data_IF_168691676413
#
_entry.id   IF_168691676413
#
_cell.length_a   1.000
_cell.length_b   1.000
_cell.length_c   1.000
_cell.angle_alpha   90.00
_cell.angle_beta   90.00
_cell.angle_gamma   90.00
#
_symmetry.space_group_name_H-M   'P 1'
#
loop_
_entity.id
_entity.type
_entity.pdbx_description
1 polymer ?
#
# COMPACT_ATOMS: atom_id res chain seq x y z
N UNK A 1 21.17 -38.32 -18.09
CA UNK A 1 20.03 -38.22 -18.23
C UNK A 1 19.51 -38.54 -16.45
N UNK A 2 19.92 -39.23 -16.00
CA UNK A 2 19.22 -39.85 -14.53
C UNK A 2 19.56 -38.81 -13.54
N UNK A 3 20.54 -38.26 -13.14
CA UNK A 3 21.17 -37.92 -12.21
C UNK A 3 20.79 -36.31 -12.14
N UNK A 4 20.17 -36.04 -13.65
CA UNK A 4 19.65 -34.28 -13.79
C UNK A 4 18.44 -34.89 -12.94
N UNK A 5 17.48 -35.79 -13.18
CA UNK A 5 16.53 -35.67 -12.87
C UNK A 5 16.14 -36.11 -11.60
N UNK A 6 17.25 -37.20 -11.13
CA UNK A 6 17.04 -36.97 -9.40
C UNK A 6 17.43 -35.51 -9.05
N UNK A 7 17.93 -34.82 -9.40
CA UNK A 7 18.24 -33.26 -8.81
C UNK A 7 16.71 -33.09 -8.75
N UNK A 8 16.17 -32.88 -9.61
CA UNK A 8 15.45 -31.79 -10.21
C UNK A 8 14.06 -32.58 -9.26
N UNK A 9 14.18 -34.39 -9.04
CA UNK A 9 12.96 -34.95 -8.31
C UNK A 9 13.24 -34.37 -6.86
N UNK A 10 14.41 -34.20 -6.48
CA UNK A 10 14.68 -34.16 -4.93
C UNK A 10 14.45 -32.35 -4.45
N UNK A 11 14.69 -31.36 -5.43
CA UNK A 11 14.64 -30.12 -5.71
C UNK A 11 12.95 -29.81 -5.28
N UNK A 12 11.90 -30.52 -6.14
CA UNK A 12 10.73 -30.56 -6.09
C UNK A 12 9.97 -30.99 -4.92
N UNK A 13 10.46 -32.09 -4.62
CA UNK A 13 10.11 -32.36 -3.55
C UNK A 13 10.68 -31.65 -2.16
N UNK A 14 11.76 -30.93 -1.72
CA UNK A 14 12.23 -30.46 -1.05
C UNK A 14 11.31 -28.60 -1.16
N UNK A 15 10.78 -28.15 -2.28
CA UNK A 15 9.92 -27.31 -2.20
C UNK A 15 8.33 -27.83 -1.75
N UNK A 16 8.23 -28.53 -2.23
CA UNK A 16 7.00 -29.04 -1.88
C UNK A 16 6.34 -28.84 -0.62
N UNK A 17 7.66 -29.71 0.53
CA UNK A 17 7.44 -29.67 2.23
C UNK A 17 7.81 -28.75 2.36
N UNK A 18 8.22 -28.04 2.49
CA UNK A 18 9.02 -26.28 2.47
C UNK A 18 7.91 -25.60 2.41
N UNK A 19 6.70 -25.62 1.40
CA UNK A 19 5.03 -25.31 0.98
C UNK A 19 4.28 -25.60 2.57
N UNK A 20 4.25 -26.91 2.14
CA UNK A 20 3.55 -27.59 3.28
C UNK A 20 4.08 -27.36 4.82
N UNK A 21 4.95 -27.13 5.16
CA UNK A 21 5.55 -27.27 6.12
C UNK A 21 5.20 -25.28 6.68
N UNK A 22 4.82 -24.21 5.78
CA UNK A 22 4.42 -23.29 5.90
C UNK A 22 2.80 -22.88 6.29
N UNK A 23 2.76 -22.90 7.69
CA UNK A 23 1.47 -23.40 8.26
C UNK A 23 1.36 -21.98 9.23
N UNK A 24 0.25 -21.46 9.11
CA UNK A 24 0.05 -20.33 10.45
C UNK A 24 -0.84 -20.76 11.36
N UNK A 25 -0.27 -20.51 12.69
CA UNK A 25 -0.42 -20.73 14.05
C UNK A 25 -1.07 -20.19 14.72
N UNK A 26 -1.29 -18.68 14.65
CA UNK A 26 -2.07 -17.61 15.55
C UNK A 26 -3.05 -17.35 14.78
N UNK A 27 -4.29 -16.92 16.29
CA UNK A 27 -5.31 -17.14 15.42
C UNK A 27 -5.56 -15.33 15.24
N UNK A 28 -6.43 -15.10 14.23
CA UNK A 28 -6.99 -13.63 13.60
C UNK A 28 -8.42 -13.54 13.25
N UNK A 29 -8.47 -12.30 13.53
CA UNK A 29 -10.33 -11.47 13.21
C UNK A 29 -10.27 -10.89 12.19
N UNK A 30 -11.17 -10.88 11.67
CA UNK A 30 -11.37 -9.72 10.33
C UNK A 30 -12.67 -8.84 11.37
N UNK A 31 -12.54 -7.45 11.31
CA UNK A 31 -13.65 -6.36 11.39
C UNK A 31 -13.82 -5.42 10.07
N UNK A 32 -15.20 -6.09 9.71
CA UNK A 32 -15.45 -5.12 8.18
C UNK A 32 -15.81 -6.78 7.24
N UNK A 33 -16.95 -6.42 6.49
CA UNK A 33 -17.05 -7.46 5.55
C UNK A 33 -17.65 -6.53 4.19
N UNK A 34 -16.85 -5.58 3.96
CA UNK A 34 -17.44 -4.81 2.77
C UNK A 34 -16.63 -5.16 1.24
N UNK A 35 -17.05 -4.27 0.16
CA UNK A 35 -16.62 -4.95 -1.03
C UNK A 35 -14.99 -5.10 -1.58
N UNK A 36 -14.13 -3.64 -0.74
CA UNK A 36 -12.51 -3.94 -0.71
C UNK A 36 -12.35 -4.72 -0.03
N UNK A 37 -13.09 -5.25 1.14
CA UNK A 37 -12.23 -6.60 2.00
C UNK A 37 -12.90 -8.27 1.17
N UNK A 38 -13.86 -7.90 0.67
CA UNK A 38 -14.17 -9.09 0.25
C UNK A 38 -12.94 -9.88 -0.96
N UNK A 39 -12.99 -8.19 -1.87
CA UNK A 39 -11.94 -8.27 -3.18
C UNK A 39 -10.12 -8.64 -3.21
N UNK A 40 -10.18 -7.94 -2.11
CA UNK A 40 -8.37 -7.86 -2.04
C UNK A 40 -7.86 -8.89 -0.87
N UNK A 41 -8.59 -8.32 0.54
CA UNK A 41 -8.01 -9.01 1.97
C UNK A 41 -8.43 -10.64 1.94
N UNK A 42 -9.61 -11.20 1.78
CA UNK A 42 -10.39 -12.54 2.05
C UNK A 42 -9.54 -13.09 1.17
N UNK A 43 -9.59 -12.97 0.02
CA UNK A 43 -8.83 -13.63 -1.09
C UNK A 43 -7.46 -13.94 -0.14
N UNK A 44 -6.49 -13.31 -0.11
CA UNK A 44 -5.76 -13.73 0.50
C UNK A 44 -5.31 -14.17 1.91
N UNK A 45 -6.45 -14.09 2.86
CA UNK A 45 -6.03 -14.82 3.88
C UNK A 45 -6.64 -16.02 3.78
N UNK A 46 -7.84 -16.29 3.10
CA UNK A 46 -8.09 -17.90 2.48
C UNK A 46 -6.83 -18.54 1.73
N UNK A 47 -5.80 -17.91 0.57
CA UNK A 47 -4.74 -18.08 0.41
C UNK A 47 -3.76 -18.78 1.40
N UNK A 48 -3.29 -18.00 1.95
CA UNK A 48 -2.33 -18.69 3.00
C UNK A 48 -2.85 -18.88 4.31
N UNK A 49 -4.18 -19.21 4.50
CA UNK A 49 -4.54 -19.86 4.90
C UNK A 49 -4.95 -20.28 6.37
N UNK A 50 -4.83 -18.41 7.14
CA UNK A 50 -4.71 -17.64 8.27
C UNK A 50 -5.68 -18.36 8.86
N UNK A 51 -5.66 -18.91 9.98
CA UNK A 51 -6.83 -19.13 11.35
C UNK A 51 -7.86 -18.45 11.55
N UNK A 52 -8.75 -17.54 10.39
CA UNK A 52 -10.02 -16.94 10.70
C UNK A 52 -10.54 -17.02 11.78
N UNK A 53 -10.87 -16.59 13.28
CA UNK A 53 -11.49 -17.20 14.13
C UNK A 53 -13.06 -16.31 14.03
N UNK A 54 -13.11 -15.34 13.32
CA UNK A 54 -13.86 -14.46 13.66
C UNK A 54 -14.10 -13.23 12.50
N UNK A 55 -15.22 -12.74 12.11
CA UNK A 55 -15.92 -11.94 11.45
C UNK A 55 -16.73 -10.97 11.97
N UNK A 56 -16.15 -10.13 12.20
CA UNK A 56 -17.27 -9.34 12.93
C UNK A 56 -18.01 -7.83 11.61
N UNK A 57 -19.49 -7.86 11.74
CA UNK A 57 -19.83 -6.87 11.03
C UNK A 57 -21.15 -6.27 11.52
N UNK A 58 -21.97 -5.61 10.70
CA UNK A 58 -22.59 -4.56 11.02
C UNK A 58 -23.88 -4.99 11.52
N UNK A 59 -24.36 -6.40 10.62
CA UNK A 59 -25.31 -6.68 10.93
C UNK A 59 -25.48 -8.48 11.28
N UNK A 60 -27.39 -8.61 12.16
CA UNK A 60 -27.11 -10.05 12.62
C UNK A 60 -27.48 -11.41 11.10
N UNK A 61 -28.11 -10.94 10.76
CA UNK A 61 -28.54 -11.71 9.16
C UNK A 61 -26.88 -11.87 8.45
N UNK A 62 -25.68 -10.86 8.52
CA UNK A 62 -24.64 -11.00 7.55
C UNK A 62 -23.70 -12.05 8.85
N UNK A 63 -23.99 -11.68 9.58
CA UNK A 63 -23.19 -12.56 10.91
C UNK A 63 -23.40 -14.45 11.02
N UNK A 64 -25.02 -14.01 10.64
CA UNK A 64 -25.22 -15.64 10.41
C UNK A 64 -25.31 -16.39 9.28
N UNK A 65 -24.84 -15.72 8.07
CA UNK A 65 -24.31 -16.11 6.79
C UNK A 65 -23.41 -16.61 6.76
N UNK A 66 -22.30 -15.70 7.21
CA UNK A 66 -20.79 -15.45 7.79
C UNK A 66 -20.69 -17.05 7.81
N UNK A 67 -21.26 -17.60 9.43
CA UNK A 67 -20.48 -18.59 9.77
C UNK A 67 -20.88 -19.67 9.18
N UNK A 68 -21.83 -19.64 7.75
CA UNK A 68 -22.73 -21.01 6.99
C UNK A 68 -21.77 -20.94 5.88
N UNK A 69 -20.81 -19.55 5.36
CA UNK A 69 -19.96 -19.40 4.09
C UNK A 69 -18.91 -19.78 4.91
N UNK A 70 -18.38 -19.32 5.80
CA UNK A 70 -16.94 -19.77 6.04
C UNK A 70 -16.74 -21.09 7.44
N UNK A 71 -16.55 -22.40 7.00
CA UNK A 71 -16.42 -23.25 7.79
C UNK A 71 -15.21 -22.49 9.26
N UNK A 72 -15.74 -22.91 9.77
CA UNK A 72 -14.94 -22.93 11.44
C UNK A 72 -14.71 -21.01 11.83
N UNK A 73 -15.47 -20.01 10.83
CA UNK A 73 -15.92 -19.18 11.48
C UNK A 73 -16.67 -18.37 11.90
N UNK A 74 -17.11 -18.11 13.10
CA UNK A 74 -17.94 -17.08 13.70
C UNK A 74 -18.25 -15.93 12.95
N UNK A 75 -19.18 -16.06 12.95
CA UNK A 75 -19.98 -14.08 12.63
C UNK A 75 -20.43 -13.57 13.80
N UNK A 76 -20.12 -12.38 13.74
CA UNK A 76 -20.78 -11.73 15.15
C UNK A 76 -20.65 -10.21 14.85
N UNK A 77 -21.58 -9.24 15.46
CA UNK A 77 -21.76 -8.33 15.40
C UNK A 77 -21.03 -7.17 16.94
N UNK A 78 -20.13 -8.13 17.70
CA UNK A 78 -19.64 -7.29 18.92
C UNK A 78 -18.23 -7.35 18.58
N UNK A 79 -17.76 -6.07 17.87
CA UNK A 79 -16.29 -5.90 18.43
C UNK A 79 -15.61 -6.96 19.95
N UNK A 80 -16.42 -6.73 21.00
CA UNK A 80 -15.88 -7.24 22.32
C UNK A 80 -15.84 -8.55 22.19
N UNK A 81 -16.63 -9.44 21.27
CA UNK A 81 -16.19 -10.59 21.47
C UNK A 81 -14.85 -10.88 21.02
N UNK A 82 -14.17 -9.97 20.01
CA UNK A 82 -13.14 -10.11 19.60
C UNK A 82 -11.80 -9.67 20.51
N UNK A 83 -12.13 -8.76 21.14
CA UNK A 83 -11.06 -7.84 22.15
C UNK A 83 -11.20 -8.82 23.62
N UNK A 84 -12.63 -9.45 23.90
CA UNK A 84 -12.33 -10.40 24.99
C UNK A 84 -12.15 -11.97 24.87
N UNK A 85 -11.31 -11.93 23.70
CA UNK A 85 -10.78 -13.79 23.20
C UNK A 85 -9.41 -13.52 23.08
N UNK A 86 -8.51 -13.72 24.17
CA UNK A 86 -7.37 -14.17 24.83
C UNK A 86 -6.59 -14.89 23.42
N UNK A 87 -7.14 -15.54 22.77
CA UNK A 87 -6.89 -16.44 21.70
C UNK A 87 -6.32 -15.82 20.21
N UNK A 88 -7.19 -14.73 20.67
CA UNK A 88 -6.88 -13.77 18.92
C UNK A 88 -6.15 -12.81 18.95
N UNK A 89 -4.96 -13.02 18.38
CA UNK A 89 -3.38 -12.39 18.35
C UNK A 89 -3.66 -11.48 17.01
N UNK A 90 -3.94 -11.39 16.27
CA UNK A 90 -4.18 -10.04 15.17
C UNK A 90 -5.44 -10.19 14.81
N UNK A 91 -6.21 -8.64 14.63
CA UNK A 91 -7.30 -8.02 13.53
C UNK A 91 -7.08 -7.22 12.58
N UNK A 92 -7.61 -7.67 11.51
CA UNK A 92 -7.35 -7.06 10.42
C UNK A 92 -8.77 -6.11 10.56
N UNK A 93 -8.94 -5.04 10.42
CA UNK A 93 -9.58 -4.06 10.16
C UNK A 93 -9.40 -3.37 8.60
N UNK A 94 -10.94 -3.43 8.69
CA UNK A 94 -11.50 -3.34 6.73
C UNK A 94 -12.60 -2.83 6.71
N UNK A 95 -12.76 -1.96 8.17
CA UNK A 95 -14.34 -1.21 7.92
C UNK A 95 -14.79 -0.12 7.30
N UNK A 96 -15.56 0.30 7.79
CA UNK A 96 -15.93 1.89 6.86
C UNK A 96 -14.64 2.84 7.49
N UNK A 97 -14.42 3.63 6.91
CA UNK A 97 -12.79 4.61 7.27
C UNK A 97 -13.39 5.40 8.56
N UNK A 98 -14.74 6.08 8.74
CA UNK A 98 -15.30 6.67 10.25
C UNK A 98 -15.12 5.94 11.49
N UNK A 99 -15.15 4.74 11.42
CA UNK A 99 -15.04 4.18 12.47
C UNK A 99 -13.55 3.10 12.98
N UNK A 100 -12.50 3.18 11.54
CA UNK A 100 -11.07 2.84 11.57
C UNK A 100 -10.47 3.43 13.19
N UNK A 101 -10.92 4.60 13.56
CA UNK A 101 -9.96 5.65 15.12
C UNK A 101 -10.66 4.96 16.13
N UNK A 102 -12.07 4.44 15.86
CA UNK A 102 -12.10 3.78 17.63
C UNK A 102 -11.95 2.03 17.40
N UNK A 103 -12.01 2.13 16.05
CA UNK A 103 -11.82 0.33 16.27
C UNK A 103 -10.08 0.30 16.31
N UNK A 104 -9.19 1.04 15.89
CA UNK A 104 -7.96 0.64 15.99
C UNK A 104 -7.59 1.32 17.66
N UNK A 105 -7.88 1.88 17.78
CA UNK A 105 -8.12 2.30 19.53
C UNK A 105 -8.14 1.09 20.48
N UNK A 106 -9.48 0.76 20.16
CA UNK A 106 -10.01 -0.68 21.50
C UNK A 106 -9.11 -1.76 21.52
N UNK A 107 -8.89 -1.52 19.54
CA UNK A 107 -7.91 -3.10 19.30
C UNK A 107 -6.49 -3.10 19.86
N UNK A 108 -5.69 -1.83 20.28
CA UNK A 108 -4.66 -1.47 20.39
C UNK A 108 -4.46 -1.86 21.94
N UNK A 109 -5.70 -1.00 22.76
CA UNK A 109 -6.09 -1.05 23.90
C UNK A 109 -5.97 -2.53 24.44
N UNK A 110 -6.58 -3.46 24.05
CA UNK A 110 -6.75 -5.02 24.29
C UNK A 110 -5.43 -5.71 24.08
N UNK A 111 -4.42 -4.91 23.54
CA UNK A 111 -3.37 -6.05 23.17
C UNK A 111 -2.98 -6.62 22.47
N UNK A 112 -3.69 -6.61 21.41
CA UNK A 112 -4.22 -7.25 20.08
C UNK A 112 -2.98 -6.49 18.94
N UNK A 113 -2.41 -7.71 17.74
CA UNK A 113 -1.73 -7.29 16.58
C UNK A 113 -2.74 -6.39 15.88
N UNK A 114 -2.76 -5.39 15.03
CA UNK A 114 -3.15 -4.67 14.51
C UNK A 114 -3.16 -4.22 13.03
N UNK A 115 -3.94 -5.01 11.55
CA UNK A 115 -3.99 -4.56 10.35
C UNK A 115 -5.16 -3.37 10.09
N UNK A 116 -4.93 -2.76 9.62
CA UNK A 116 -5.65 -1.42 9.54
C UNK A 116 -5.62 -0.62 8.15
N UNK A 117 -7.05 -1.05 7.26
CA UNK A 117 -6.83 -0.32 6.09
C UNK A 117 -7.23 1.17 6.19
N UNK A 118 -6.54 1.58 4.91
CA UNK A 118 -6.30 3.02 4.67
C UNK A 118 -7.77 3.91 4.49
N UNK A 119 -7.88 5.26 5.50
CA UNK A 119 -6.63 5.96 6.08
C UNK A 119 -7.51 5.48 7.53
N UNK A 120 -6.50 5.06 8.12
CA UNK A 120 -6.32 4.57 9.13
C UNK A 120 -7.07 5.62 10.37
N UNK A 121 -7.27 6.91 10.21
CA UNK A 121 -7.82 8.00 11.01
C UNK A 121 -8.44 9.35 9.92
N UNK A 122 -9.22 10.14 10.49
CA UNK A 122 -9.56 11.47 9.32
C UNK A 122 -8.27 12.51 9.31
N UNK A 123 -7.71 12.71 10.15
CA UNK A 123 -6.67 13.84 10.41
C UNK A 123 -5.53 13.59 11.61
N UNK A 124 -4.35 14.45 11.50
CA UNK A 124 -3.37 14.35 12.09
C UNK A 124 -3.49 14.35 13.74
N UNK A 125 -4.86 15.05 14.32
CA UNK A 125 -4.86 14.92 15.60
C UNK A 125 -5.38 13.40 16.16
N UNK A 126 -5.83 12.51 15.74
CA UNK A 126 -6.35 11.46 15.87
C UNK A 126 -5.19 10.40 15.57
N UNK A 127 -4.37 10.29 14.21
CA UNK A 127 -3.61 10.05 14.43
C UNK A 127 -2.42 10.06 15.60
N UNK A 128 -2.29 11.14 15.53
CA UNK A 128 -1.21 11.37 16.92
C UNK A 128 -2.02 10.82 18.15
N UNK A 129 -3.41 10.60 18.37
CA UNK A 129 -3.82 9.65 19.52
C UNK A 129 -3.63 8.16 19.35
N UNK A 130 -4.16 7.92 18.28
CA UNK A 130 -3.57 6.45 17.99
C UNK A 130 -1.75 6.19 18.75
N UNK A 131 -1.07 6.96 18.24
CA UNK A 131 0.05 6.71 18.13
C UNK A 131 0.66 7.00 19.56
N UNK A 132 -0.12 7.59 20.34
CA UNK A 132 0.05 7.91 21.57
C UNK A 132 -0.28 6.52 22.80
N UNK A 133 -1.56 6.40 22.15
CA UNK A 133 -2.23 5.14 22.56
C UNK A 133 -1.62 4.06 22.45
N UNK A 134 -0.68 3.52 21.01
CA UNK A 134 0.37 2.35 20.79
C UNK A 134 1.36 2.86 21.92
N UNK A 135 2.43 4.07 21.84
CA UNK A 135 3.19 4.15 23.00
C UNK A 135 2.54 3.58 24.20
N UNK A 136 1.34 4.41 25.23
CA UNK A 136 0.84 3.39 26.24
C UNK A 136 0.32 2.28 26.33
N UNK A 137 0.31 1.95 25.41
CA UNK A 137 -0.92 -0.08 25.59
C UNK A 137 0.66 -0.85 25.18
N UNK A 138 1.36 -0.73 24.42
CA UNK A 138 2.63 -1.13 23.75
C UNK A 138 2.30 -2.19 22.90
N UNK A 139 1.44 -2.09 22.16
CA UNK A 139 0.89 -2.91 21.50
C UNK A 139 1.81 -3.28 19.75
N UNK A 140 1.83 -5.03 19.59
CA UNK A 140 2.77 -5.62 19.42
C UNK A 140 3.33 -5.23 18.03
N UNK A 141 2.44 -5.20 16.92
CA UNK A 141 2.54 -5.18 16.00
C UNK A 141 1.32 -4.56 15.27
N UNK A 142 1.92 -3.38 14.32
CA UNK A 142 0.59 -2.44 13.22
C UNK A 142 1.33 -1.92 12.47
N UNK A 143 0.12 -2.57 11.42
CA UNK A 143 0.12 -2.37 9.63
C UNK A 143 -0.98 -1.15 9.38
N UNK A 144 -0.14 -0.63 8.83
CA UNK A 144 -1.57 0.46 7.89
C UNK A 144 -1.54 -0.07 6.62
N UNK A 145 -2.95 -0.52 6.10
CA UNK A 145 -2.70 -0.97 4.69
C UNK A 145 -2.68 -0.11 3.63
N UNK A 146 -1.22 0.50 3.02
CA UNK A 146 -0.40 0.76 2.12
C UNK A 146 0.59 -0.15 1.58
N UNK A 147 -0.82 -0.84 0.31
CA UNK A 147 -0.27 -1.63 -0.25
C UNK A 147 1.14 -1.61 -0.53
N UNK A 148 1.07 -0.02 -1.61
CA UNK A 148 2.28 -0.17 -2.68
C UNK A 148 3.65 0.08 -2.01
N UNK A 149 3.99 0.15 -0.61
CA UNK A 149 4.62 0.10 -0.13
C UNK A 149 5.27 -1.55 -0.18
N UNK A 150 4.76 -2.80 -0.26
CA UNK A 150 4.79 -3.98 -0.27
C UNK A 150 4.96 -4.62 -1.62
N UNK A 151 4.35 -3.81 -2.87
CA UNK A 151 4.74 -4.33 -3.97
C UNK A 151 6.03 -4.75 -4.81
N UNK A 152 6.24 -5.57 -5.29
CA UNK A 152 7.11 -6.31 -5.89
C UNK A 152 8.14 -5.35 -6.11
N UNK A 153 7.90 -4.44 -7.35
CA UNK A 153 8.25 -3.61 -8.29
C UNK A 153 8.98 -2.34 -6.72
N UNK A 154 8.13 -2.10 -6.16
CA UNK A 154 8.97 -0.98 -5.07
C UNK A 154 9.98 -1.61 -4.56
N UNK A 155 9.74 -3.09 -3.63
CA UNK A 155 11.02 -3.28 -3.09
C UNK A 155 12.26 -3.37 -4.13
N UNK A 156 11.89 -3.69 -5.46
CA UNK A 156 13.33 -3.52 -6.51
C UNK A 156 13.64 -2.27 -6.83
N UNK A 157 12.59 -1.19 -6.78
CA UNK A 157 13.10 0.34 -6.86
C UNK A 157 13.66 0.60 -5.46
N UNK A 158 13.40 0.63 -4.63
CA UNK A 158 14.26 0.97 -3.11
C UNK A 158 15.62 0.63 -3.06
N UNK A 159 15.72 -1.08 -3.95
CA UNK A 159 17.08 -1.12 -3.81
C UNK A 159 18.00 -0.34 -5.10
N UNK A 160 17.65 -0.06 -6.05
CA UNK A 160 17.91 0.62 -7.14
C UNK A 160 18.51 2.23 -6.90
N UNK A 161 17.15 2.53 -5.97
CA UNK A 161 17.02 4.18 -5.40
C UNK A 161 18.20 4.65 -4.41
N UNK A 162 18.63 3.30 -3.85
CA UNK A 162 20.00 3.46 -2.70
C UNK A 162 21.31 3.50 -3.72
N UNK A 163 21.53 3.14 -4.97
CA UNK A 163 23.02 3.27 -5.47
C UNK A 163 22.95 4.60 -6.08
N UNK A 164 21.63 5.41 -6.48
CA UNK A 164 21.48 6.40 -7.57
C UNK A 164 21.16 7.68 -6.83
N UNK A 165 21.76 8.79 -7.42
CA UNK A 165 20.94 10.03 -6.80
C UNK A 165 19.63 10.50 -7.62
N UNK A 166 18.55 10.52 -6.75
CA UNK A 166 17.50 11.26 -7.60
C UNK A 166 17.92 12.49 -7.93
N UNK A 167 16.65 13.10 -8.84
CA UNK A 167 16.72 13.96 -9.31
C UNK A 167 15.70 14.84 -9.27
N UNK A 168 14.68 14.19 -10.14
CA UNK A 168 12.87 14.74 -10.09
C UNK A 168 12.59 13.53 -10.77
N UNK A 169 10.97 13.15 -9.79
CA UNK A 169 9.88 12.21 -10.09
C UNK A 169 8.95 12.94 -11.05
N UNK A 170 8.03 12.57 -11.72
CA UNK A 170 6.85 12.88 -12.24
C UNK A 170 5.94 11.55 -11.90
N UNK A 171 4.58 11.90 -10.85
CA UNK A 171 3.54 11.20 -10.63
C UNK A 171 2.50 11.36 -11.31
N UNK A 172 1.78 10.31 -11.97
CA UNK A 172 0.39 10.89 -11.98
C UNK A 172 -0.45 9.60 -11.56
N UNK A 173 -1.47 10.23 -11.19
CA UNK A 173 -2.63 9.45 -9.97
C UNK A 173 -3.94 9.56 -10.99
N UNK A 174 -4.59 9.41 -12.16
CA UNK A 174 -5.45 9.60 -12.58
C UNK A 174 -6.96 9.14 -12.33
N UNK A 175 -7.93 9.05 -11.87
CA UNK A 175 -8.72 8.17 -11.48
C UNK A 175 -10.19 9.10 -12.31
N UNK A 176 -11.42 8.58 -11.53
CA UNK A 176 -12.98 8.74 -11.82
C UNK A 176 -13.12 9.68 -10.99
N UNK A 177 -14.39 10.33 -11.20
CA UNK A 177 -15.18 11.25 -10.61
C UNK A 177 -15.47 10.32 -9.25
N UNK A 178 -15.73 11.01 -8.06
CA UNK A 178 -15.27 10.44 -6.83
C UNK A 178 -16.20 11.33 -6.16
N UNK A 179 -17.78 11.11 -5.95
CA UNK A 179 -18.60 12.25 -5.10
C UNK A 179 -18.89 11.33 -3.65
N UNK A 180 -18.12 10.30 -3.57
CA UNK A 180 -18.35 9.78 -2.15
C UNK A 180 -17.46 10.16 -0.90
N UNK A 181 -17.08 11.02 -1.06
CA UNK A 181 -16.23 10.80 0.14
C UNK A 181 -14.64 12.74 -0.31
N UNK A 182 -13.65 12.56 0.25
CA UNK A 182 -12.40 13.04 0.34
C UNK A 182 -11.79 12.67 -0.16
N UNK A 183 -11.47 12.84 -1.64
CA UNK A 183 -10.48 12.34 -2.65
C UNK A 183 -9.04 12.43 -2.31
N UNK A 184 -8.75 13.86 -1.12
CA UNK A 184 -7.26 13.91 -0.74
C UNK A 184 -7.04 12.55 0.27
N UNK A 185 -8.01 12.49 1.33
CA UNK A 185 -7.89 11.53 1.89
C UNK A 185 -8.12 9.99 1.82
N UNK A 186 -8.69 10.00 0.77
CA UNK A 186 -9.38 8.24 0.50
C UNK A 186 -8.69 7.99 -0.72
N UNK A 187 -8.41 8.54 -1.62
CA UNK A 187 -7.65 8.41 -3.03
C UNK A 187 -6.23 8.80 -2.52
N UNK A 188 -5.92 10.15 -2.79
CA UNK A 188 -4.86 10.59 -2.83
C UNK A 188 -3.72 10.37 -1.90
N UNK A 189 -3.94 9.37 -0.77
CA UNK A 189 -3.37 9.40 0.50
C UNK A 189 -2.31 8.69 -0.33
N UNK A 190 -2.79 7.43 -1.61
CA UNK A 190 -2.09 6.33 -1.79
C UNK A 190 -0.47 6.77 -2.44
N UNK A 191 -0.49 7.98 -3.45
CA UNK A 191 0.48 8.60 -4.43
C UNK A 191 1.15 8.98 -3.19
N UNK A 192 0.46 10.45 -2.40
CA UNK A 192 1.29 11.00 -1.37
C UNK A 192 1.75 9.74 -0.59
N UNK A 193 1.72 9.24 0.40
CA UNK A 193 2.34 7.91 0.79
C UNK A 193 3.28 7.28 0.29
N UNK A 194 3.00 7.07 -1.01
CA UNK A 194 4.04 5.97 -1.42
C UNK A 194 5.48 6.92 -2.22
N UNK A 195 5.35 8.36 -2.56
CA UNK A 195 6.64 8.96 -2.61
C UNK A 195 7.53 9.62 -1.41
N UNK A 196 6.02 9.51 -0.62
CA UNK A 196 7.08 9.82 1.16
C UNK A 196 7.62 9.08 1.70
N UNK A 197 7.51 7.51 1.15
CA UNK A 197 7.79 6.27 1.35
C UNK A 197 9.01 6.18 0.44
N UNK A 198 9.48 6.17 -0.67
CA UNK A 198 10.47 6.57 -1.39
C UNK A 198 11.84 7.30 -1.25
N UNK A 199 11.25 8.38 -1.03
CA UNK A 199 12.14 9.86 -0.71
C UNK A 199 11.90 10.28 0.66
N UNK A 200 11.56 10.11 1.29
CA UNK A 200 11.22 10.59 2.51
C UNK A 200 10.43 12.01 2.86
N UNK A 201 10.52 12.66 4.22
CA UNK A 201 9.89 13.76 4.36
C UNK A 201 9.75 14.56 2.83
N UNK A 202 8.57 15.02 2.68
CA UNK A 202 8.16 16.21 1.56
C UNK A 202 8.46 17.04 2.46
N UNK A 203 8.40 18.83 1.81
CA UNK A 203 7.20 19.96 1.87
C UNK A 203 6.46 20.11 1.02
N UNK A 204 5.37 20.87 0.74
CA UNK A 204 4.91 21.82 -0.88
C UNK A 204 5.49 22.72 -0.87
N UNK A 205 5.74 22.92 -2.11
CA UNK A 205 6.80 24.11 -3.03
C UNK A 205 5.65 24.60 -3.65
N UNK A 206 4.71 24.37 -4.49
CA UNK A 206 3.30 24.48 -4.97
C UNK A 206 2.32 23.92 -4.93
N UNK A 207 1.13 24.40 -5.14
CA UNK A 207 0.33 23.31 -5.21
C UNK A 207 -0.73 24.75 -6.18
N UNK A 208 -1.80 23.99 -7.17
CA UNK A 208 -2.34 24.44 -7.53
C UNK A 208 -3.89 23.34 -7.55
N UNK A 209 -4.97 23.83 -7.69
CA UNK A 209 -6.48 23.22 -7.22
C UNK A 209 -7.30 23.38 -8.57
N UNK A 210 -7.79 22.62 -9.21
CA UNK A 210 -8.94 22.90 -10.17
C UNK A 210 -10.04 21.99 -9.92
N UNK A 211 -10.75 22.74 -9.47
CA UNK A 211 -12.42 21.82 -9.69
C UNK A 211 -13.13 22.44 -10.97
N UNK A 212 -14.22 20.85 -11.35
CA UNK A 212 -15.37 21.10 -12.48
C UNK A 212 -16.35 21.23 -11.96
N UNK A 213 -17.17 21.59 -12.39
CA UNK A 213 -19.09 22.03 -12.02
C UNK A 213 -19.28 20.93 -11.79
N UNK A 214 -19.28 19.59 -12.56
CA UNK A 214 -19.34 18.05 -11.82
C UNK A 214 -18.68 17.67 -10.75
N UNK A 215 -17.93 18.45 -9.94
CA UNK A 215 -17.52 17.88 -8.91
C UNK A 215 -16.40 17.28 -8.91
N UNK A 216 -15.04 17.21 -10.02
CA UNK A 216 -14.49 16.48 -10.19
C UNK A 216 -13.34 17.52 -9.87
N UNK A 217 -12.13 16.95 -9.10
CA UNK A 217 -10.58 17.70 -8.90
C UNK A 217 -9.76 17.04 -9.28
N UNK A 218 -8.72 18.09 -9.47
CA UNK A 218 -7.20 17.83 -10.39
C UNK A 218 -6.43 18.67 -9.24
N UNK A 219 -5.13 18.20 -8.55
CA UNK A 219 -4.51 19.00 -7.80
C UNK A 219 -3.21 18.87 -8.97
N UNK A 220 -2.43 19.61 -8.90
CA UNK A 220 -0.95 19.62 -9.55
C UNK A 220 -0.03 20.18 -8.26
N UNK A 221 0.69 19.57 -7.75
CA UNK A 221 1.56 19.13 -6.40
C UNK A 221 3.21 19.66 -6.69
N UNK A 222 3.79 20.44 -6.48
CA UNK A 222 5.34 20.83 -6.37
C UNK A 222 5.81 20.03 -4.96
N UNK A 223 6.65 19.01 -4.74
CA UNK A 223 7.00 18.42 -4.16
C UNK A 223 8.17 18.47 -3.17
N UNK A 224 8.72 19.13 -2.61
CA UNK A 224 10.66 18.85 -2.87
C UNK A 224 11.18 18.18 -0.89
N UNK A 225 11.56 16.88 -1.39
CA UNK A 225 12.41 16.09 -0.66
C UNK A 225 13.50 16.59 0.11
N UNK A 226 14.37 15.85 1.00
CA UNK A 226 15.64 16.27 1.38
C UNK A 226 16.35 16.17 0.50
N UNK A 227 16.28 14.99 -0.98
CA UNK A 227 16.96 14.98 -1.89
C UNK A 227 16.47 14.96 -3.42
N UNK A 228 15.18 15.51 -3.64
CA UNK A 228 15.13 15.14 -4.93
C UNK A 228 13.46 16.15 -4.76
N UNK A 229 13.25 16.68 -5.86
CA UNK A 229 11.62 17.40 -5.85
C UNK A 229 11.20 16.41 -7.21
N UNK A 230 9.85 16.71 -6.90
CA UNK A 230 8.92 15.85 -8.01
C UNK A 230 7.68 16.77 -8.07
N UNK A 231 6.83 16.67 -9.09
CA UNK A 231 5.75 16.72 -9.32
C UNK A 231 4.20 15.50 -9.76
N UNK A 232 3.41 16.22 -9.23
CA UNK A 232 2.15 15.18 -9.11
C UNK A 232 0.61 15.39 -9.70
N UNK A 233 0.50 14.86 -10.92
CA UNK A 233 -1.00 15.32 -10.68
C UNK A 233 -1.66 14.18 -10.26
N UNK A 234 -2.77 14.37 -10.12
CA UNK A 234 -3.62 13.76 -9.01
C UNK A 234 -5.12 14.26 -9.32
N UNK A 235 -5.86 13.75 -9.97
CA UNK A 235 -6.96 13.77 -10.03
C UNK A 235 -8.05 12.43 -10.66
N UNK A 236 -9.55 13.30 -10.30
CA UNK A 236 -10.71 12.77 -10.62
C UNK A 236 -11.39 12.93 -11.25
N UNK A 237 -10.48 13.62 -12.36
CA UNK A 237 -11.67 14.16 -13.65
C UNK A 237 -11.28 12.96 -14.87
N UNK A 238 -10.64 11.58 -14.39
CA UNK A 238 -10.90 10.79 -15.53
C UNK A 238 -11.90 9.83 -15.35
N UNK A 239 -11.79 8.56 -15.77
CA UNK A 239 -12.87 7.60 -15.73
C UNK A 239 -11.74 6.67 -14.90
N UNK A 240 -12.89 5.64 -14.15
CA UNK A 240 -13.01 4.36 -13.36
C UNK A 240 -12.29 3.13 -14.31
N UNK A 241 -12.68 3.37 -15.57
CA UNK A 241 -12.86 2.25 -16.38
C UNK A 241 -11.06 2.00 -17.38
N UNK A 242 -10.42 3.67 -17.03
CA UNK A 242 -9.36 3.89 -17.40
C UNK A 242 -8.03 4.32 -16.71
N UNK A 243 -8.19 4.10 -14.84
CA UNK A 243 -7.90 4.57 -14.00
C UNK A 243 -6.03 4.71 -14.60
N UNK A 244 -5.35 5.42 -14.92
CA UNK A 244 -3.98 5.52 -14.86
C UNK A 244 -3.25 5.73 -13.28
N UNK A 245 -2.19 5.18 -13.23
CA UNK A 245 -1.12 5.05 -12.61
C UNK A 245 0.45 5.15 -13.25
N UNK A 246 1.20 6.28 -13.19
CA UNK A 246 2.76 6.38 -13.42
C UNK A 246 3.38 7.14 -12.95
N UNK A 247 4.74 6.22 -11.99
CA UNK A 247 5.58 7.16 -11.54
C UNK A 247 6.89 7.03 -12.60
N UNK A 248 7.48 8.49 -12.92
CA UNK A 248 8.46 9.05 -13.25
C UNK A 248 9.89 8.90 -12.45
N UNK A 249 10.66 8.56 -12.83
CA UNK A 249 12.10 8.97 -12.00
C UNK A 249 13.61 9.08 -12.26
N UNK A 250 13.64 10.58 -12.65
CA UNK A 250 14.64 10.52 -13.29
C UNK A 250 16.21 10.33 -11.79
N UNK A 251 16.59 10.01 -12.53
CA UNK A 251 18.47 9.99 -11.77
C UNK A 251 19.49 10.17 -12.34
N UNK A 252 20.64 10.28 -11.76
CA UNK A 252 22.10 10.52 -12.45
C UNK A 252 22.87 9.42 -13.63
N UNK A 253 21.89 7.94 -12.90
CA UNK A 253 22.24 6.96 -13.62
C UNK A 253 21.02 6.73 -15.20
N UNK A 254 19.93 7.12 -15.08
CA UNK A 254 19.13 7.09 -15.47
C UNK A 254 17.49 7.14 -14.98
N UNK A 255 16.43 6.77 -16.11
CA UNK A 255 15.20 6.70 -15.42
C UNK A 255 14.31 5.53 -15.34
N UNK A 256 13.57 5.65 -14.14
CA UNK A 256 13.00 4.68 -13.73
C UNK A 256 11.34 4.74 -14.11
N UNK A 257 10.98 3.95 -14.68
CA UNK A 257 9.23 3.97 -14.64
C UNK A 257 8.24 3.58 -14.56
N UNK A 258 7.30 3.41 -13.27
CA UNK A 258 6.58 2.29 -13.33
C UNK A 258 5.23 2.85 -13.48
N UNK A 259 4.71 1.47 -14.22
CA UNK A 259 3.45 1.78 -14.91
C UNK A 259 2.48 0.55 -14.24
N UNK A 260 1.39 1.15 -13.09
CA UNK A 260 0.23 0.56 -12.76
C UNK A 260 0.79 -0.14 -11.82
N UNK A 261 1.95 -0.06 -10.93
CA UNK A 261 2.51 -1.36 -9.98
C UNK A 261 2.81 -2.66 -11.07
N UNK A 262 2.59 -2.97 -12.21
CA UNK A 262 2.49 -3.97 -13.15
C UNK A 262 4.09 -4.18 -13.62
N UNK A 263 4.24 -3.27 -14.24
CA UNK A 263 6.00 -3.06 -15.04
C UNK A 263 6.63 -2.05 -14.17
N UNK A 264 7.96 -1.86 -14.23
CA UNK A 264 8.84 -1.55 -13.93
C UNK A 264 10.24 -1.61 -14.96
N UNK A 265 10.56 -0.42 -15.72
CA UNK A 265 11.49 -0.28 -16.55
C UNK A 265 12.52 0.50 -16.15
N UNK A 266 13.85 0.40 -16.69
CA UNK A 266 15.19 1.25 -16.35
C UNK A 266 15.60 1.35 -17.20
N UNK A 267 15.34 3.08 -18.17
CA UNK A 267 16.18 3.55 -19.49
C UNK A 267 17.92 4.13 -19.11
N UNK A 268 18.59 3.82 -18.79
CA UNK A 268 19.92 4.29 -18.97
C UNK A 268 20.07 6.08 -19.47
N UNK A 269 20.33 6.65 -19.27
CA UNK A 269 20.98 7.92 -19.46
C UNK A 269 22.74 7.53 -19.94
N UNK A 270 22.36 8.70 -21.37
CA UNK A 270 23.44 8.69 -22.62
C UNK A 270 24.41 9.83 -21.25
N UNK A 271 25.86 9.45 -21.64
CA UNK A 271 26.44 10.28 -21.00
C UNK A 271 27.31 11.25 -22.04
N UNK A 272 27.62 12.42 -21.64
CA UNK A 272 28.05 13.62 -22.65
C UNK A 272 29.62 13.98 -22.28
N UNK A 273 30.18 13.62 -22.90
CA UNK A 273 31.82 14.47 -23.13
C UNK A 273 31.81 16.04 -23.55
N UNK A 274 32.67 17.03 -22.62
CA UNK A 274 32.41 17.86 -22.62
C UNK A 274 30.59 18.97 -23.36
N UNK A 275 29.80 18.30 -22.82
CA UNK A 275 28.62 18.81 -23.47
C UNK A 275 27.95 18.10 -24.34
N UNK A 276 28.73 17.56 -25.13
CA UNK A 276 28.50 16.90 -26.58
C UNK A 276 27.62 15.68 -26.26
N UNK A 277 26.51 14.92 -26.30
CA UNK A 277 25.94 13.92 -25.95
C UNK A 277 26.55 12.56 -27.14
N UNK A 278 26.91 11.68 -26.25
CA UNK A 278 27.98 10.60 -27.20
C UNK A 278 26.80 10.29 -27.94
N UNK A 279 25.47 10.13 -27.89
CA UNK A 279 24.34 9.28 -28.45
C UNK A 279 24.61 10.07 -30.03
N UNK A 280 24.90 11.52 -30.09
CA UNK A 280 25.07 11.93 -31.36
C UNK A 280 26.39 11.79 -32.34
N UNK A 281 26.86 11.25 -31.43
CA UNK A 281 28.69 10.68 -31.91
C UNK A 281 28.06 9.18 -32.53
N UNK A 282 28.04 8.88 -31.71
CA UNK A 282 27.55 6.92 -31.97
C UNK A 282 26.78 7.12 -31.97
N UNK A 283 25.53 6.56 -33.13
CA UNK A 283 24.72 5.18 -33.21
C UNK A 283 24.57 3.96 -32.11
N UNK A 284 23.71 4.54 -31.12
CA UNK A 284 23.45 3.51 -30.01
C UNK A 284 22.06 3.57 -29.61
N UNK A 285 21.41 2.34 -30.04
CA UNK A 285 20.08 1.73 -29.58
C UNK A 285 20.04 2.16 -28.14
N UNK A 286 18.86 2.79 -27.89
CA UNK A 286 18.43 2.76 -26.28
C UNK A 286 17.68 1.83 -26.17
N UNK A 287 18.15 1.22 -24.72
CA UNK A 287 17.98 -0.13 -24.23
C UNK A 287 17.24 -0.06 -23.08
N UNK A 288 15.99 -0.31 -23.23
CA UNK A 288 15.02 -0.39 -22.02
C UNK A 288 15.01 -1.70 -21.42
N UNK A 289 15.52 -1.30 -20.16
CA UNK A 289 16.22 -2.84 -19.48
C UNK A 289 14.44 -2.98 -18.44
N UNK A 290 13.84 -4.31 -18.61
CA UNK A 290 12.07 -4.59 -17.80
C UNK A 290 12.70 -4.94 -16.84
N UNK A 291 12.77 -4.31 -15.38
CA UNK A 291 13.57 -4.66 -13.76
C UNK A 291 12.21 -5.40 -13.56
N UNK A 292 11.02 -5.36 -13.99
CA UNK A 292 9.54 -6.08 -13.32
C UNK A 292 8.47 -6.04 -14.27
N UNK A 293 7.88 -7.17 -14.63
CA UNK A 293 6.86 -6.86 -15.41
C UNK A 293 6.10 -8.59 -14.90
N UNK A 294 4.89 -8.31 -14.15
CA UNK A 294 3.68 -9.31 -14.05
C UNK A 294 3.67 -10.26 -15.32
N UNK A 295 3.83 -11.52 -15.22
CA UNK A 295 3.96 -12.33 -16.84
C UNK A 295 2.23 -12.78 -16.44
N UNK A 296 1.45 -12.34 -17.77
CA UNK A 296 0.46 -12.61 -18.31
C UNK A 296 0.13 -13.84 -18.55
N UNK A 297 0.65 -14.21 -19.33
CA UNK A 297 0.58 -15.67 -19.13
C UNK A 297 0.39 -17.28 -18.46
N UNK A 298 1.14 -17.18 -17.19
CA UNK A 298 1.49 -18.33 -16.77
C UNK A 298 0.55 -18.33 -15.46
N UNK A 299 -0.94 -18.96 -14.74
CA UNK A 299 -1.69 -18.51 -14.19
C UNK A 299 -1.34 -19.08 -12.29
N UNK A 300 -0.29 -18.26 -12.45
CA UNK A 300 0.36 -18.66 -10.68
C UNK A 300 0.36 -16.90 -9.64
N UNK A 301 -0.03 -17.40 -8.68
CA UNK A 301 -0.16 -16.29 -7.50
C UNK A 301 0.36 -15.43 -7.74
N UNK A 302 1.81 -15.55 -8.12
CA UNK A 302 2.67 -14.03 -8.23
C UNK A 302 2.48 -13.40 -9.89
N UNK A 303 1.87 -14.51 -10.71
CA UNK A 303 0.89 -13.06 -11.76
C UNK A 303 -0.22 -13.19 -11.46
N UNK A 304 -0.50 -12.75 -10.39
CA UNK A 304 -2.17 -12.08 -9.91
C UNK A 304 -2.08 -10.88 -9.48
N UNK A 305 -2.53 -10.18 -9.95
CA UNK A 305 -2.99 -8.08 -9.69
C UNK A 305 -2.67 -8.29 -8.15
N UNK A 306 -3.61 -8.87 -7.36
CA UNK A 306 -3.31 -8.80 -6.17
C UNK A 306 -1.87 -8.72 -5.06
N UNK A 307 -0.71 -9.41 -6.13
CA UNK A 307 0.43 -9.77 -6.01
C UNK A 307 1.55 -8.74 -6.20
N UNK A 308 1.25 -8.08 -7.45
CA UNK A 308 1.99 -6.81 -7.92
C UNK A 308 0.99 -5.42 -7.16
N UNK A 309 0.00 -5.73 -7.07
CA UNK A 309 -0.83 -4.30 -6.18
C UNK A 309 -0.61 -4.25 -4.58
N UNK A 310 0.65 -5.30 -4.26
CA UNK A 310 0.87 -5.36 -2.64
C UNK A 310 0.13 -5.87 -1.81
N UNK A 311 -1.13 -6.26 -2.27
CA UNK A 311 -1.84 -6.82 -1.19
C UNK A 311 -1.56 -7.98 -0.82
N UNK A 312 -0.66 -8.84 -1.47
CA UNK A 312 -0.78 -10.12 -0.69
C UNK A 312 0.45 -10.17 0.31
N UNK A 313 1.41 -8.91 -0.31
CA UNK A 313 3.08 -8.91 0.53
C UNK A 313 2.60 -8.18 1.99
N UNK A 314 1.58 -7.79 1.67
CA UNK A 314 1.57 -6.67 3.21
C UNK A 314 0.69 -7.78 3.81
N UNK A 315 -0.18 -8.13 3.83
CA UNK A 315 -1.27 -8.98 4.71
C UNK A 315 -0.10 -10.20 4.87
N UNK A 316 0.43 -11.05 4.43
CA UNK A 316 2.19 -11.97 4.84
C UNK A 316 2.71 -11.46 5.69
N UNK A 317 3.12 -10.29 5.41
CA UNK A 317 3.98 -9.35 6.51
C UNK A 317 3.77 -8.80 7.71
N UNK A 318 2.21 -8.82 7.38
CA UNK A 318 1.60 -8.74 9.21
C UNK A 318 1.08 -10.16 9.30
N UNK A 319 0.74 -10.66 8.93
CA UNK A 319 0.80 -12.19 9.41
C UNK A 319 1.88 -12.64 9.84
N UNK A 320 3.10 -12.43 9.30
CA UNK A 320 4.48 -12.61 9.68
C UNK A 320 4.86 -12.40 10.91
N UNK A 321 4.79 -11.27 10.72
CA UNK A 321 5.04 -10.37 12.19
C UNK A 321 4.46 -11.03 13.50
N UNK A 322 2.75 -11.10 13.51
CA UNK A 322 2.10 -11.68 14.64
C UNK A 322 2.18 -13.41 14.93
N UNK A 323 3.33 -14.03 13.85
CA UNK A 323 3.97 -15.42 14.12
C UNK A 323 5.56 -15.10 14.77
N UNK A 324 6.02 -14.00 14.87
CA UNK A 324 7.57 -13.70 15.00
C UNK A 324 8.67 -14.13 14.42
N UNK A 325 8.08 -14.23 12.62
CA UNK A 325 8.89 -14.68 11.48
C UNK A 325 10.03 -14.06 11.23
N UNK A 326 9.42 -12.63 11.61
CA UNK A 326 10.34 -11.46 10.82
C UNK A 326 10.32 -10.04 12.27
N UNK A 327 11.33 -9.33 11.88
CA UNK A 327 11.42 -8.34 12.58
C UNK A 327 10.75 -6.94 12.73
N UNK A 328 9.65 -6.78 13.45
CA UNK A 328 9.07 -5.68 13.40
C UNK A 328 9.59 -4.16 13.28
N UNK A 329 10.41 -3.59 12.06
CA UNK A 329 11.45 -2.40 12.35
C UNK A 329 10.42 -1.13 12.40
N UNK A 330 9.09 -1.38 12.84
CA UNK A 330 8.11 -0.62 12.06
C UNK A 330 8.07 0.70 11.47
N UNK A 331 8.54 0.20 10.52
CA UNK A 331 8.32 0.56 8.92
C UNK A 331 6.99 1.15 8.64
N UNK A 332 6.15 -0.10 8.58
CA UNK A 332 4.52 0.06 8.48
C UNK A 332 3.51 0.62 9.22
N UNK A 333 3.70 0.67 10.39
CA UNK A 333 2.94 1.34 11.64
C UNK A 333 1.98 3.03 11.77
N UNK A 334 1.41 3.21 12.53
CA UNK A 334 0.91 4.38 12.46
C UNK A 334 1.93 5.58 12.43
N UNK A 335 3.07 5.64 13.01
CA UNK A 335 4.15 6.99 13.09
C UNK A 335 4.82 6.83 11.59
N UNK A 336 4.66 6.00 10.79
CA UNK A 336 5.04 5.88 9.60
C UNK A 336 4.60 6.08 8.52
N UNK A 337 3.11 6.59 8.75
CA UNK A 337 1.83 7.98 7.90
C UNK A 337 2.03 8.88 8.37
N UNK A 338 2.91 9.59 9.28
CA UNK A 338 3.15 10.79 9.89
C UNK A 338 3.47 12.05 9.03
N UNK A 339 4.41 11.66 8.29
CA UNK A 339 4.54 12.90 7.01
C UNK A 339 3.41 12.92 5.60
N UNK A 340 3.10 11.42 5.87
CA UNK A 340 1.88 12.02 4.07
C UNK A 340 0.57 12.97 4.91
N UNK A 341 -0.02 12.42 6.38
CA UNK A 341 -0.70 13.74 7.12
C UNK A 341 -0.18 14.96 7.17
N UNK A 342 1.12 14.83 7.51
CA UNK A 342 1.26 16.60 7.49
C UNK A 342 1.45 17.27 6.19
N UNK A 343 1.74 16.81 5.27
CA UNK A 343 2.03 17.18 3.55
C UNK A 343 0.07 17.28 3.45
N UNK A 344 -0.68 16.69 3.60
CA UNK A 344 -2.02 16.37 3.31
C UNK A 344 -2.87 17.90 4.22
N UNK A 345 -2.59 18.03 5.16
CA UNK A 345 -2.93 19.27 6.25
C UNK A 345 -2.02 20.43 5.55
N UNK A 346 -0.64 20.23 5.19
CA UNK A 346 -0.10 21.75 4.50
C UNK A 346 -0.96 21.72 2.97
N UNK A 347 -1.22 20.69 2.09
CA UNK A 347 -2.35 20.73 0.68
C UNK A 347 -3.61 21.59 1.15
N UNK A 348 -4.38 20.96 2.19
CA UNK A 348 -5.50 21.77 2.32
C UNK A 348 -5.33 22.96 2.94
N UNK A 349 -4.35 23.92 3.61
CA UNK A 349 -4.22 24.81 3.72
C UNK A 349 -4.04 25.55 1.89
N UNK A 350 -3.14 25.12 1.36
CA UNK A 350 -3.30 25.84 -0.34
C UNK A 350 -4.47 25.70 -1.09
N UNK A 351 -5.03 24.86 -0.99
CA UNK A 351 -6.87 24.82 -0.92
C UNK A 351 -7.19 25.80 -0.83
N UNK A 352 -7.73 25.78 0.83
CA UNK A 352 -8.44 26.74 1.32
C UNK A 352 -7.60 28.04 0.90
N UNK A 353 -6.36 28.68 1.30
CA UNK A 353 -6.63 29.93 0.55
C UNK A 353 -6.68 30.25 -1.04
N UNK A 354 -7.43 29.29 -1.77
CA UNK A 354 -7.89 29.57 -2.83
C UNK A 354 -9.25 30.17 -2.87
N UNK A 355 -9.80 29.42 -1.94
CA UNK A 355 -11.27 29.71 -1.84
C UNK A 355 -11.63 31.34 -0.95
N UNK A 356 -10.88 31.80 -0.53
CA UNK A 356 -10.52 33.02 0.08
C UNK A 356 -10.98 34.34 -0.90
N UNK A 357 -10.13 33.83 -1.93
CA UNK A 357 -9.41 35.09 -2.82
C UNK A 357 -10.79 35.03 -4.04
N UNK A 358 -11.59 34.30 -4.20
CA UNK A 358 -12.82 34.01 -4.82
C UNK A 358 -14.28 34.51 -4.07
N UNK A 359 -14.09 34.54 -3.00
CA UNK A 359 -15.19 35.30 -2.62
C UNK A 359 -14.71 37.20 -2.44
#
# INVERSE_FOLDING_TARGET
MGYIDEIIGRYKSVRSIRKLNHIYTQRYALVGLGNHCVSNLLPVIQYLQLPLKYICCTSEKKAGLISQKYKGVKGTTSLQDILNDDTVSGVFVAANPHSHFHIANEVIKAGKSLFIEKPPCENERELKSLTDTVKLYGSKHIVVGLQRRFAPATQILQKRLRIGRGRHYHYRYLTGLYPEGDALLDLFIHPLDYVTFLFGKARVKAAEEMRSKDGTLTLFLMLEHQSITGMLELSTDYSWQDAQEQLSISTDKGQYVLDRMERLDFSPRHSAIWGIPLEKVFQNNATVVSLYGRNGFVPTVGNNQIVSQGFFSEIQAFADMVENRCEDNHAFCLESVKHVYSIMAEIKKYMNIIDDHIL
#
